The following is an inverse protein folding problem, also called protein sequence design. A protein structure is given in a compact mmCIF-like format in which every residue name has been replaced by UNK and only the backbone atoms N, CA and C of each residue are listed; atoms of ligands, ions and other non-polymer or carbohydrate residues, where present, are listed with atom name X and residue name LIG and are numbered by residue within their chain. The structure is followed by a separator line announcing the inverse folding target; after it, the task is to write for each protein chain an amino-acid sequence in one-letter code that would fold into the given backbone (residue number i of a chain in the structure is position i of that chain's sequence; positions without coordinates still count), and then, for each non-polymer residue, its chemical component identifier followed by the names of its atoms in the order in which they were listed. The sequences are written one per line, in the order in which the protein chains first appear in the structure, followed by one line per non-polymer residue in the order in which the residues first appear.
data_IF_348210951553
#
_entry.id   IF_348210951553
#
_cell.length_a   1.000
_cell.length_b   1.000
_cell.length_c   1.000
_cell.angle_alpha   90.00
_cell.angle_beta   90.00
_cell.angle_gamma   90.00
#
_symmetry.space_group_name_H-M   'P 1'
#
loop_
_entity.id
_entity.type
_entity.pdbx_description
1 polymer ?
#
# COMPACT_ATOMS: atom_id res chain seq x y z
N UNK A 1 -1.54 14.24 -14.66
CA UNK A 1 -0.39 14.04 -14.19
C UNK A 1 -1.18 13.62 -12.84
N UNK A 2 -0.36 12.89 -11.89
CA UNK A 2 -0.56 13.09 -10.59
C UNK A 2 0.33 13.26 -9.37
N UNK A 3 0.37 14.78 -9.42
CA UNK A 3 0.77 15.71 -8.60
C UNK A 3 1.11 15.19 -6.79
N UNK A 4 -0.07 14.60 -6.45
CA UNK A 4 -0.38 14.83 -5.13
C UNK A 4 -0.12 13.00 -5.04
N UNK A 5 0.65 12.16 -6.13
CA UNK A 5 0.70 10.87 -5.43
C UNK A 5 2.49 10.59 -5.30
N UNK A 6 3.07 10.08 -4.83
CA UNK A 6 4.46 9.56 -4.62
C UNK A 6 4.36 8.30 -4.84
N UNK A 7 5.14 8.08 -6.25
CA UNK A 7 5.52 6.58 -6.57
C UNK A 7 6.82 6.28 -5.90
N UNK A 8 6.71 4.95 -5.19
CA UNK A 8 7.95 4.52 -4.49
C UNK A 8 7.70 3.25 -5.05
N UNK A 9 9.74 2.09 -5.40
CA UNK A 9 9.62 0.85 -5.75
C UNK A 9 10.73 0.68 -4.64
N UNK A 10 9.88 -0.75 -4.28
CA UNK A 10 11.01 -1.66 -3.33
C UNK A 10 11.35 -2.83 -4.04
N UNK A 11 12.65 -3.22 -3.64
CA UNK A 11 13.18 -4.68 -3.85
C UNK A 11 13.02 -5.15 -2.93
N UNK A 12 12.17 -6.16 -2.74
CA UNK A 12 11.72 -7.21 -1.94
C UNK A 12 12.88 -8.46 -1.82
N UNK A 13 14.10 -8.42 -2.56
CA UNK A 13 15.02 -9.73 -2.54
C UNK A 13 16.09 -8.31 -1.61
N UNK A 14 16.12 -7.66 -1.56
CA UNK A 14 16.84 -6.68 -0.85
C UNK A 14 16.23 -6.46 0.81
N UNK A 15 15.34 -6.14 0.73
CA UNK A 15 14.17 -5.50 1.51
C UNK A 15 12.92 -7.25 1.81
N UNK A 16 13.74 -8.45 2.40
CA UNK A 16 12.67 -9.47 2.66
C UNK A 16 12.09 -9.12 3.74
N UNK A 17 12.34 -8.74 5.03
CA UNK A 17 11.43 -8.63 5.93
C UNK A 17 10.09 -7.58 5.82
N UNK A 18 10.24 -6.35 4.89
CA UNK A 18 9.47 -5.88 4.67
C UNK A 18 8.12 -6.47 3.65
N UNK A 19 9.20 -7.38 2.62
CA UNK A 19 8.20 -8.25 1.89
C UNK A 19 7.21 -9.84 2.30
N UNK A 20 7.75 -10.02 3.54
CA UNK A 20 7.50 -10.66 4.60
C UNK A 20 5.94 -10.11 4.96
N UNK A 21 5.97 -8.90 5.97
CA UNK A 21 5.33 -8.17 6.31
C UNK A 21 4.19 -7.67 5.57
N UNK A 22 4.47 -7.32 4.48
CA UNK A 22 3.52 -7.05 3.65
C UNK A 22 2.71 -8.58 2.73
N UNK A 23 2.99 -9.81 3.35
CA UNK A 23 2.98 -11.04 2.66
C UNK A 23 3.34 -10.85 1.20
N UNK A 24 4.15 -10.09 0.41
CA UNK A 24 4.00 -10.10 -0.59
C UNK A 24 4.95 -11.42 -1.54
N UNK A 25 3.80 -12.20 -2.79
CA UNK A 25 4.16 -13.29 -2.91
C UNK A 25 4.56 -14.49 -4.77
N UNK A 26 4.14 -12.36 -4.90
CA UNK A 26 4.32 -12.34 -6.71
C UNK A 26 5.04 -10.88 -6.88
N UNK A 27 5.73 -10.98 -7.78
CA UNK A 27 6.17 -9.31 -8.33
C UNK A 27 5.88 -9.30 -9.80
N UNK A 28 5.78 -8.25 -10.36
CA UNK A 28 5.30 -6.97 -9.43
C UNK A 28 4.45 -7.30 -8.58
N UNK A 29 3.93 -6.79 -7.39
CA UNK A 29 2.75 -6.36 -6.66
C UNK A 29 2.43 -4.90 -6.18
N UNK A 30 1.22 -4.02 -6.76
CA UNK A 30 1.06 -3.10 -6.35
C UNK A 30 0.50 -3.04 -5.30
N UNK A 31 0.45 -1.89 -4.78
CA UNK A 31 -0.12 -1.19 -3.26
C UNK A 31 -0.10 0.09 -3.40
N UNK A 32 -1.30 0.59 -2.62
CA UNK A 32 -1.21 1.73 -2.87
C UNK A 32 -1.55 2.54 -0.95
N UNK A 33 -0.82 3.68 -0.45
CA UNK A 33 -1.45 3.66 1.10
C UNK A 33 -1.98 5.12 0.76
N UNK A 34 -2.85 5.17 1.75
CA UNK A 34 -3.34 6.79 1.85
C UNK A 34 -3.92 6.55 3.54
N UNK A 35 -3.04 8.04 3.93
CA UNK A 35 -3.23 7.98 5.08
C UNK A 35 -2.77 7.08 6.24
N UNK A 36 -1.48 6.45 5.94
CA UNK A 36 -0.74 4.96 6.56
C UNK A 36 -1.88 4.10 6.91
N UNK A 37 -2.61 3.88 5.69
CA UNK A 37 -4.06 2.79 5.25
C UNK A 37 -3.86 2.01 4.12
N UNK A 38 -3.33 0.78 3.95
CA UNK A 38 -3.36 0.35 2.61
C UNK A 38 -5.31 -0.32 1.92
N UNK A 39 -5.15 0.61 1.29
CA UNK A 39 -6.71 1.17 0.97
C UNK A 39 -6.37 0.31 -0.86
N UNK A 40 -5.93 -0.32 -1.22
CA UNK A 40 -5.13 -1.15 -2.67
C UNK A 40 -4.51 -1.85 -2.57
N UNK A 41 -4.47 -3.45 -2.78
CA UNK A 41 -3.36 -4.22 -3.16
C UNK A 41 -3.43 -5.22 -4.36
N UNK A 42 -2.65 -5.30 -5.29
CA UNK A 42 -3.00 -6.40 -6.11
C UNK A 42 -2.00 -6.60 -6.30
N UNK A 43 -1.68 -8.17 -6.80
CA UNK A 43 -0.31 -9.05 -6.76
C UNK A 43 -0.82 -8.73 -8.94
N UNK A 44 0.42 -8.45 -9.28
CA UNK A 44 0.60 -8.43 -11.00
C UNK A 44 0.61 -7.41 -11.47
N UNK A 45 1.29 -6.83 -12.77
CA UNK A 45 1.48 -5.87 -13.44
C UNK A 45 -0.02 -5.13 -13.46
N UNK A 46 -0.50 -4.13 -13.07
CA UNK A 46 -1.73 -2.99 -14.08
C UNK A 46 -1.13 -2.53 -15.27
N UNK A 47 -2.28 -2.29 -15.88
CA UNK A 47 -1.85 -1.16 -17.16
C UNK A 47 -2.31 0.59 -16.97
N UNK A 48 -1.80 0.94 -17.44
CA UNK A 48 -1.81 2.25 -17.51
C UNK A 48 -3.11 3.40 -16.65
N UNK A 49 -4.27 2.32 -18.35
CA UNK A 49 -5.30 3.26 -17.65
C UNK A 49 -6.44 2.42 -16.40
N UNK A 50 -6.03 1.35 -16.02
CA UNK A 50 -6.62 0.76 -15.04
C UNK A 50 -5.68 1.58 -13.70
N UNK A 51 -4.54 2.14 -13.35
CA UNK A 51 -3.80 2.33 -12.50
C UNK A 51 -4.52 4.11 -12.54
N UNK A 52 -4.61 5.05 -13.96
CA UNK A 52 -5.46 6.05 -13.31
C UNK A 52 -6.60 5.73 -12.46
N UNK A 53 -7.85 4.60 -13.40
CA UNK A 53 -8.79 4.66 -12.69
C UNK A 53 -8.90 3.94 -10.89
N UNK A 54 -7.90 3.17 -10.68
CA UNK A 54 -7.73 3.10 -9.07
C UNK A 54 -7.25 4.34 -8.62
N UNK A 55 -6.58 5.23 -8.73
CA UNK A 55 -6.05 6.24 -8.54
C UNK A 55 -7.64 7.65 -8.27
N UNK A 56 -7.66 7.57 -9.11
CA UNK A 56 -9.66 8.24 -8.95
C UNK A 56 -10.28 7.82 -8.02
N UNK A 57 -10.46 6.36 -7.84
CA UNK A 57 -11.25 5.24 -6.61
C UNK A 57 -10.88 5.81 -5.89
N UNK A 58 -9.19 6.32 -5.59
CA UNK A 58 -8.97 5.89 -4.04
C UNK A 58 -9.03 7.63 -3.74
N UNK A 59 -8.91 8.46 -4.18
CA UNK A 59 -9.33 9.52 -4.05
C UNK A 59 -10.44 9.83 -3.57
N UNK A 60 -11.70 9.39 -3.79
CA UNK A 60 -13.12 9.48 -4.00
C UNK A 60 -13.45 8.94 -2.67
N UNK A 61 -12.28 8.11 -2.08
CA UNK A 61 -12.70 7.01 -0.72
C UNK A 61 -13.12 8.10 0.46
N UNK A 62 -14.22 7.69 1.34
CA UNK A 62 -13.93 8.16 2.58
C UNK A 62 -13.22 7.60 3.64
N UNK A 63 -11.91 8.25 3.92
CA UNK A 63 -10.92 8.21 4.80
C UNK A 63 -11.21 7.89 6.45
N UNK A 64 -12.29 8.37 6.61
CA UNK A 64 -13.35 8.44 8.11
C UNK A 64 -13.93 6.91 8.21
N UNK A 65 -14.32 6.49 6.53
CA UNK A 65 -15.37 5.40 7.14
C UNK A 65 -13.99 4.03 6.91
N UNK A 66 -12.99 4.48 6.18
CA UNK A 66 -12.09 3.45 6.22
C UNK A 66 -11.23 3.22 7.55
N UNK A 67 -11.05 3.92 7.76
CA UNK A 67 -10.31 3.87 9.24
C UNK A 67 -11.49 3.31 10.27
N UNK A 68 -12.59 3.45 10.31
CA UNK A 68 -13.59 2.80 11.28
C UNK A 68 -13.39 1.58 11.17
N UNK A 69 -13.13 0.77 10.07
CA UNK A 69 -13.22 -0.61 9.59
C UNK A 69 -11.85 -0.88 9.39
N UNK A 70 -10.93 -0.22 9.09
CA UNK A 70 -9.40 -1.00 9.24
C UNK A 70 -8.44 -0.83 10.26
N UNK A 71 -7.19 -1.24 10.33
CA UNK A 71 -6.37 -1.12 11.56
C UNK A 71 -4.92 0.11 10.65
N UNK A 72 -5.05 1.03 10.95
CA UNK A 72 -3.79 1.53 10.57
C UNK A 72 -2.18 1.26 11.04
N UNK A 73 -1.67 1.23 9.65
CA UNK A 73 -0.34 1.03 9.98
C UNK A 73 0.45 2.28 11.43
N UNK A 74 0.76 1.25 12.31
CA UNK A 74 1.04 1.78 13.29
C UNK A 74 3.00 1.71 13.14
N UNK A 75 3.75 2.37 12.85
CA UNK A 75 4.77 2.02 13.28
C UNK A 75 5.97 1.68 14.42
N UNK A 76 4.82 2.37 15.39
CA UNK A 76 5.91 2.37 16.64
C UNK A 76 5.05 0.76 17.70
N UNK A 77 4.31 0.07 17.00
CA UNK A 77 3.79 -1.47 17.52
C UNK A 77 4.42 -2.48 17.05
N UNK A 78 5.65 -2.17 15.74
CA UNK A 78 6.58 -2.91 15.36
C UNK A 78 7.86 -3.64 16.24
N UNK A 79 8.13 -2.09 16.68
CA UNK A 79 9.47 -1.74 17.68
C UNK A 79 9.17 -3.01 18.74
N UNK A 80 7.88 -3.05 19.59
CA UNK A 80 7.64 -3.77 20.56
C UNK A 80 7.88 -5.31 20.61
N UNK A 81 8.21 -6.09 19.23
CA UNK A 81 7.98 -7.50 18.71
C UNK A 81 9.16 -8.10 18.85
N UNK A 82 10.14 -7.04 18.81
CA UNK A 82 11.82 -7.54 18.60
C UNK A 82 12.55 -7.60 20.20
N UNK A 83 11.80 -8.31 21.40
CA UNK A 83 12.15 -8.74 22.89
C UNK A 83 11.93 -9.93 22.88
#
# INVERSE_FOLDING_TARGET
ANPDVKFAKVNTDEEQSLAGHFAIRSIPTLMIFREQVIVFQQPGALPKGALEDVLAQVRKLDMAEVRRGARPYDPDQDSRSVQ
#
